data_IF_891505923503
#
_entry.id   IF_891505923503
#
_cell.length_a   1.000
_cell.length_b   1.000
_cell.length_c   1.000
_cell.angle_alpha   90.00
_cell.angle_beta   90.00
_cell.angle_gamma   90.00
#
_symmetry.space_group_name_H-M   'P 1'
#
loop_
_entity.id
_entity.type
_entity.pdbx_description
1 polymer ?
#
# COMPACT_ATOMS: atom_id res chain seq x y z
N UNK A 1 7.41 7.53 6.57
CA UNK A 1 7.62 6.82 7.69
C UNK A 1 7.59 5.01 6.94
N UNK A 2 8.31 4.53 8.30
CA UNK A 2 7.83 2.78 7.78
C UNK A 2 6.96 2.46 8.58
N UNK A 3 5.99 1.51 7.81
CA UNK A 3 4.74 1.15 8.68
C UNK A 3 5.01 -0.93 7.95
N UNK A 4 4.84 -1.57 8.93
CA UNK A 4 4.52 -3.09 8.69
C UNK A 4 5.57 -3.31 7.52
N UNK A 5 7.16 -2.87 7.02
CA UNK A 5 8.07 -2.99 6.89
C UNK A 5 7.76 -2.34 5.24
N UNK A 6 6.54 -1.36 4.74
CA UNK A 6 6.33 -0.56 4.04
C UNK A 6 7.04 0.85 4.10
N UNK A 7 7.55 1.82 3.40
CA UNK A 7 8.17 2.68 2.93
C UNK A 7 7.34 3.85 2.37
N UNK A 8 6.69 4.58 3.08
CA UNK A 8 5.75 5.24 2.89
C UNK A 8 6.24 6.64 2.49
N UNK A 9 5.78 7.16 1.20
CA UNK A 9 6.14 8.39 0.31
C UNK A 9 5.01 8.78 0.21
N UNK A 10 5.10 10.15 0.59
CA UNK A 10 4.40 10.93 0.38
C UNK A 10 4.29 11.75 -0.67
N UNK A 11 3.47 11.97 -1.98
CA UNK A 11 3.84 13.05 -3.03
C UNK A 11 2.68 14.00 -2.98
N UNK A 12 2.08 14.15 -2.04
CA UNK A 12 1.34 15.29 -1.55
C UNK A 12 0.47 15.42 -0.48
N UNK A 13 -0.35 15.98 -0.24
CA UNK A 13 -0.88 16.07 1.24
C UNK A 13 -1.95 15.02 1.47
N UNK A 14 -2.67 14.55 0.37
CA UNK A 14 -3.40 13.15 0.34
C UNK A 14 -2.82 12.80 -0.75
N UNK A 15 -1.91 12.28 -1.32
CA UNK A 15 -1.32 11.11 -1.73
C UNK A 15 0.09 10.66 -1.78
N UNK A 16 0.29 9.49 -1.50
CA UNK A 16 1.37 8.84 -1.39
C UNK A 16 1.40 7.59 -1.79
N UNK A 17 3.35 6.90 -1.70
CA UNK A 17 2.88 5.61 -1.99
C UNK A 17 3.63 4.93 -1.14
N UNK A 18 3.48 3.71 -0.97
CA UNK A 18 3.93 2.88 -0.59
C UNK A 18 4.45 1.17 -0.87
N UNK A 19 5.84 1.21 -0.29
CA UNK A 19 7.00 0.36 -1.36
C UNK A 19 7.23 -0.81 -0.17
N UNK A 20 7.40 -2.03 -0.49
CA UNK A 20 8.11 -2.89 0.65
C UNK A 20 9.23 -3.69 -0.45
N UNK A 21 10.18 -3.43 0.30
CA UNK A 21 11.10 -4.28 -0.89
C UNK A 21 12.06 -3.22 -1.42
N UNK A 22 13.03 -3.68 -1.68
CA UNK A 22 14.38 -2.70 -2.85
C UNK A 22 14.84 -2.74 -3.30
N UNK A 23 14.86 -2.38 -4.84
CA UNK A 23 15.18 -2.50 -6.02
C UNK A 23 16.62 -3.12 -6.31
N UNK A 24 17.50 -2.24 -4.72
CA UNK A 24 18.66 -2.57 -5.30
C UNK A 24 19.19 -4.06 -4.62
N UNK A 25 18.21 -4.60 -3.52
CA UNK A 25 18.38 -5.54 -2.78
C UNK A 25 18.10 -6.86 -4.05
N UNK A 26 17.24 -6.42 -5.09
CA UNK A 26 16.25 -7.34 -5.85
C UNK A 26 17.28 -7.87 -6.96
N UNK A 27 18.63 -6.80 -7.02
CA UNK A 27 19.59 -6.93 -8.37
C UNK A 27 20.63 -7.82 -7.49
N UNK A 28 20.54 -7.95 -6.24
CA UNK A 28 21.52 -8.85 -5.61
C UNK A 28 21.07 -10.25 -5.26
N UNK A 29 19.57 -10.41 -5.58
CA UNK A 29 19.10 -11.71 -4.76
C UNK A 29 18.23 -12.36 -6.28
N UNK A 30 18.18 -11.59 -7.51
CA UNK A 30 17.80 -12.10 -8.50
C UNK A 30 16.49 -12.19 -8.65
N UNK A 31 15.48 -12.92 -9.60
CA UNK A 31 13.84 -13.30 -9.52
C UNK A 31 13.19 -13.52 -8.34
N UNK A 32 13.71 -13.46 -7.30
CA UNK A 32 12.67 -13.79 -5.94
C UNK A 32 12.41 -12.44 -4.91
N UNK A 33 12.91 -11.32 -5.47
CA UNK A 33 13.04 -9.98 -5.03
C UNK A 33 11.73 -9.66 -5.42
N UNK A 34 10.68 -9.83 -4.46
CA UNK A 34 9.40 -9.67 -4.14
C UNK A 34 9.24 -7.99 -4.02
N UNK A 35 8.97 -6.96 -4.85
CA UNK A 35 8.80 -5.55 -4.70
C UNK A 35 7.20 -5.24 -4.55
N UNK A 36 6.99 -5.20 -3.38
CA UNK A 36 5.65 -4.58 -3.46
C UNK A 36 5.85 -2.81 -3.60
N UNK A 37 4.40 -2.43 -4.37
CA UNK A 37 4.49 -1.08 -4.42
C UNK A 37 2.61 -0.86 -4.69
N UNK A 38 2.18 -0.15 -3.34
CA UNK A 38 0.90 0.39 -3.26
C UNK A 38 0.60 2.22 -3.45
N UNK A 39 -0.28 2.49 -4.30
CA UNK A 39 -0.23 3.89 -4.59
C UNK A 39 -1.65 4.10 -3.64
N UNK A 40 -1.63 5.16 -2.96
CA UNK A 40 -2.76 5.68 -1.85
C UNK A 40 -2.77 6.74 -2.25
N UNK A 41 -4.61 7.28 -2.34
CA UNK A 41 -4.87 8.57 -2.25
C UNK A 41 -6.38 8.91 -1.61
N UNK A 42 -6.08 10.25 -0.50
CA UNK A 42 -7.33 10.14 0.28
C UNK A 42 -7.86 11.45 0.01
N UNK A 43 -9.14 11.22 -0.53
CA UNK A 43 -10.37 11.79 -0.60
C UNK A 43 -10.72 13.15 0.11
N UNK A 44 -10.91 14.21 0.98
CA UNK A 44 -11.54 14.52 1.54
C UNK A 44 -12.99 15.16 1.20
N UNK A 45 -13.82 14.68 2.36
CA UNK A 45 -15.28 15.14 2.15
C UNK A 45 -15.91 15.75 3.11
N UNK A 46 -17.06 16.70 3.15
CA UNK A 46 -17.44 17.88 3.81
C UNK A 46 -17.71 17.14 5.48
N UNK A 47 -18.04 15.59 5.80
CA UNK A 47 -18.06 14.92 7.18
C UNK A 47 -16.51 13.82 7.27
N UNK A 48 -15.73 14.06 6.35
CA UNK A 48 -14.56 13.26 6.65
C UNK A 48 -13.73 13.11 5.49
N UNK A 49 -13.55 11.34 5.33
CA UNK A 49 -12.56 11.15 4.41
C UNK A 49 -12.15 9.77 3.68
N UNK A 50 -12.29 9.72 2.30
CA UNK A 50 -12.09 8.05 1.52
C UNK A 50 -11.18 7.92 1.14
N UNK A 51 -10.41 6.74 1.80
CA UNK A 51 -8.74 6.57 1.65
C UNK A 51 -9.25 5.60 0.27
N UNK A 52 -8.61 5.83 -0.32
CA UNK A 52 -8.36 4.90 -1.90
C UNK A 52 -6.63 4.21 -2.08
N UNK A 53 -7.06 3.30 -2.26
CA UNK A 53 -5.88 2.26 -2.75
C UNK A 53 -6.21 1.79 -3.56
N UNK A 54 -4.96 1.81 -4.37
CA UNK A 54 -4.53 1.07 -6.06
C UNK A 54 -3.16 0.31 -5.62
N UNK A 55 -3.17 -0.70 -5.99
CA UNK A 55 -2.56 -2.28 -6.12
C UNK A 55 -1.46 -1.71 -7.37
N UNK A 56 -0.13 -1.50 -7.39
CA UNK A 56 0.40 -1.08 -8.47
C UNK A 56 1.10 -1.95 -9.00
N UNK A 57 0.95 -3.43 -8.75
CA UNK A 57 1.92 -4.55 -8.93
C UNK A 57 0.34 -6.06 -8.96
N UNK A 58 0.55 -7.15 -9.45
CA UNK A 58 -0.55 -8.00 -9.49
C UNK A 58 0.09 -9.20 -8.50
N UNK A 59 1.28 -9.31 -8.73
CA UNK A 59 2.44 -10.69 -8.16
C UNK A 59 2.27 -11.90 -9.22
N UNK A 60 1.93 -11.57 -10.92
CA UNK A 60 1.08 -12.72 -11.30
C UNK A 60 2.46 -13.37 -11.85
N UNK A 61 3.69 -12.59 -11.70
CA UNK A 61 5.58 -13.22 -11.80
C UNK A 61 5.72 -14.28 -10.94
N UNK A 62 5.09 -14.10 -9.81
CA UNK A 62 5.18 -15.22 -9.01
C UNK A 62 4.11 -16.36 -8.71
N UNK A 63 3.72 -16.14 -9.69
CA UNK A 63 2.20 -17.26 -10.06
C UNK A 63 1.23 -16.98 -8.93
N UNK A 64 0.52 -18.21 -8.08
CA UNK A 64 -0.80 -17.82 -7.68
C UNK A 64 -0.20 -17.95 -5.67
N UNK A 65 0.95 -18.24 -5.50
CA UNK A 65 1.57 -17.88 -4.30
C UNK A 65 2.05 -16.15 -3.95
N UNK A 66 2.87 -15.97 -5.40
CA UNK A 66 3.18 -14.33 -5.29
C UNK A 66 1.52 -13.26 -5.35
N UNK A 67 0.52 -13.91 -6.33
CA UNK A 67 -0.71 -13.05 -6.10
C UNK A 67 -1.33 -13.08 -4.39
N UNK A 68 -0.86 -13.79 -4.09
CA UNK A 68 -1.57 -14.14 -2.73
C UNK A 68 -0.74 -13.28 -1.64
N UNK A 69 0.36 -13.83 -1.68
CA UNK A 69 1.49 -12.67 -1.04
C UNK A 69 1.17 -11.22 -1.18
N UNK A 70 1.00 -10.77 -2.20
CA UNK A 70 0.99 -9.68 -2.86
C UNK A 70 -0.76 -8.97 -2.08
N UNK A 71 -2.03 -9.72 -1.95
CA UNK A 71 -2.79 -9.17 -2.08
C UNK A 71 -2.85 -9.36 -0.52
N UNK A 72 -2.43 -10.33 0.32
CA UNK A 72 -2.37 -9.92 2.19
C UNK A 72 -1.23 -8.85 2.46
N UNK A 73 -0.32 -8.54 1.72
CA UNK A 73 0.92 -7.17 1.64
C UNK A 73 -0.26 -6.15 1.63
N UNK A 74 -0.97 -6.19 0.40
CA UNK A 74 -2.00 -5.24 0.16
C UNK A 74 -2.84 -4.90 1.46
N UNK A 75 -3.73 -5.97 1.73
CA UNK A 75 -4.83 -5.65 2.95
C UNK A 75 -3.97 -5.26 4.16
N UNK A 76 -2.55 -5.86 4.86
CA UNK A 76 -2.67 -5.45 5.56
C UNK A 76 -2.06 -3.64 5.82
N UNK A 77 -1.56 -3.48 4.85
CA UNK A 77 -1.08 -1.96 4.01
C UNK A 77 -2.60 -0.81 4.76
N UNK A 78 -3.74 -1.29 4.03
CA UNK A 78 -4.79 -1.23 4.00
C UNK A 78 -5.61 -0.67 5.75
N UNK A 79 -5.48 -1.80 6.16
CA UNK A 79 -6.01 -2.00 7.48
C UNK A 79 -4.55 -0.87 8.00
N UNK A 80 -3.61 -1.12 7.69
CA UNK A 80 -3.01 0.04 9.04
C UNK A 80 -3.28 1.54 8.44
N UNK A 81 -3.80 1.80 7.25
CA UNK A 81 -4.07 3.11 7.11
C UNK A 81 -5.12 3.58 7.49
N UNK A 82 -6.14 2.83 7.23
CA UNK A 82 -7.60 2.85 7.71
C UNK A 82 -7.82 3.04 9.38
N UNK A 83 -6.52 2.01 10.02
CA UNK A 83 -6.74 2.55 11.74
C UNK A 83 -6.15 3.79 11.62
N UNK A 84 -5.45 4.35 11.23
CA UNK A 84 -4.70 5.56 10.98
C UNK A 84 -5.52 6.49 10.79
N UNK A 85 -6.66 6.36 9.83
CA UNK A 85 -7.48 7.52 9.50
C UNK A 85 -8.75 7.81 10.25
N UNK A 86 -8.74 6.24 10.74
CA UNK A 86 -10.09 6.21 12.24
C UNK A 86 -9.56 6.71 13.54
N UNK A 87 -8.19 6.84 13.44
CA UNK A 87 -7.63 7.38 14.95
C UNK A 87 -7.74 8.83 15.02
N UNK A 88 -7.56 9.45 13.49
CA UNK A 88 -7.97 10.78 13.49
C UNK A 88 -9.33 11.30 12.92
N UNK A 89 -10.26 10.56 13.54
CA UNK A 89 -11.70 11.29 13.08
C UNK A 89 -11.42 11.07 11.38
N UNK A 90 -11.11 10.71 10.50
CA UNK A 90 -10.76 11.36 9.17
C UNK A 90 -11.51 10.08 8.08
N UNK A 91 -11.80 8.79 8.95
CA UNK A 91 -12.24 7.90 7.90
C UNK A 91 -13.42 7.76 7.67
N UNK A 92 -14.73 8.21 6.27
CA UNK A 92 -15.50 7.76 6.18
C UNK A 92 -15.58 6.30 5.33
N UNK A 93 -14.55 5.73 4.70
CA UNK A 93 -14.38 4.49 4.10
C UNK A 93 -12.93 4.40 3.25
N UNK A 94 -13.30 2.86 3.27
CA UNK A 94 -12.10 2.49 2.42
C UNK A 94 -12.38 1.78 0.91
N UNK A 95 -11.66 2.40 -0.10
CA UNK A 95 -11.97 1.46 -1.36
C UNK A 95 -10.55 1.04 -1.52
N UNK A 96 -10.55 -0.39 -2.05
CA UNK A 96 -9.38 -0.94 -2.51
C UNK A 96 -9.83 -1.02 -4.16
N UNK A 97 -8.73 -0.66 -4.50
CA UNK A 97 -8.54 -1.03 -6.37
C UNK A 97 -7.40 -2.03 -6.57
#
# INVERSE_FOLDING_TARGET
>A
FVANGFYVKWESPTKGKAEKGSKGANIMLGVLAQHYAVDFEIYPQADGGTLRLVKTGSGAAGGLLGMRKVNKQFDQLSDTLASWFTQQGLLLGVKKL
#
